data_IF_236864973831
#
_entry.id   IF_236864973831
#
_cell.length_a   1.000
_cell.length_b   1.000
_cell.length_c   1.000
_cell.angle_alpha   90.00
_cell.angle_beta   90.00
_cell.angle_gamma   90.00
#
_symmetry.space_group_name_H-M   'P 1'
#
loop_
_entity.id
_entity.type
_entity.pdbx_description
1 polymer ?
#
# COMPACT_ATOMS: atom_id res chain seq x y z
N UNK A 1 -28.32 45.28 56.84
CA UNK A 1 -29.39 44.77 56.50
C UNK A 1 -29.20 43.18 55.65
N UNK A 2 -29.53 41.95 55.81
CA UNK A 2 -30.22 40.98 56.18
C UNK A 2 -31.42 41.01 55.60
N UNK A 3 -32.32 39.56 55.78
CA UNK A 3 -32.76 38.68 54.78
C UNK A 3 -32.12 37.86 53.64
N UNK A 4 -31.82 36.65 53.72
CA UNK A 4 -32.59 35.11 54.31
C UNK A 4 -33.93 35.27 53.91
N UNK A 5 -33.99 33.88 53.02
CA UNK A 5 -35.35 32.85 53.25
C UNK A 5 -34.65 32.20 52.15
N UNK A 6 -34.64 30.48 53.33
CA UNK A 6 -34.32 29.12 52.04
C UNK A 6 -35.91 28.23 52.01
N UNK A 7 -35.39 27.50 50.38
CA UNK A 7 -36.48 25.78 51.03
C UNK A 7 -36.28 25.72 49.17
N UNK A 8 -36.25 24.83 49.01
CA UNK A 8 -36.15 23.29 49.30
C UNK A 8 -35.93 21.97 47.89
N UNK A 9 -35.65 20.65 48.34
CA UNK A 9 -35.65 19.73 47.72
C UNK A 9 -35.52 19.31 46.23
N UNK A 10 -34.41 18.51 46.19
CA UNK A 10 -33.99 17.34 45.46
C UNK A 10 -35.46 17.40 43.91
N UNK A 11 -34.01 16.97 43.06
CA UNK A 11 -34.59 15.64 42.41
C UNK A 11 -33.18 15.02 41.50
N UNK A 12 -32.71 13.97 41.76
CA UNK A 12 -32.47 13.14 40.31
C UNK A 12 -31.24 13.16 39.70
N UNK A 13 -30.17 12.83 39.83
CA UNK A 13 -29.03 12.25 38.84
C UNK A 13 -29.62 11.56 37.80
N UNK A 14 -29.67 10.99 37.18
CA UNK A 14 -29.18 9.84 36.88
C UNK A 14 -27.97 9.87 35.64
N UNK A 15 -26.54 9.65 36.35
CA UNK A 15 -25.42 9.24 35.71
C UNK A 15 -25.38 9.47 34.20
N UNK A 16 -25.10 9.77 33.55
CA UNK A 16 -24.94 9.45 32.04
C UNK A 16 -24.48 7.93 31.67
N UNK A 17 -24.57 6.72 31.70
CA UNK A 17 -24.87 5.74 31.55
C UNK A 17 -23.39 5.58 30.56
N UNK A 18 -22.50 5.35 30.87
CA UNK A 18 -21.41 4.77 29.95
C UNK A 18 -21.87 3.63 29.15
N UNK A 19 -22.39 3.60 28.07
CA UNK A 19 -23.07 2.19 27.49
C UNK A 19 -21.56 1.74 27.58
N UNK A 20 -21.16 -0.03 27.83
CA UNK A 20 -20.10 -0.89 27.30
C UNK A 20 -20.34 -1.15 26.13
N UNK A 21 -18.90 -0.86 25.57
CA UNK A 21 -18.54 -1.42 23.71
C UNK A 21 -19.47 -2.77 23.62
N UNK A 22 -20.17 -2.44 23.06
CA UNK A 22 -21.57 -3.79 22.29
C UNK A 22 -20.08 -5.06 21.66
N UNK A 23 -20.56 -5.82 22.29
CA UNK A 23 -19.81 -7.18 22.44
C UNK A 23 -20.21 -7.52 20.62
N UNK A 24 -19.00 -6.90 19.97
CA UNK A 24 -19.06 -7.85 18.37
C UNK A 24 -19.98 -8.97 18.20
N UNK A 25 -20.53 -9.02 17.71
CA UNK A 25 -21.71 -10.34 16.57
C UNK A 25 -20.31 -11.61 16.45
N UNK A 26 -20.73 -12.80 16.14
CA UNK A 26 -19.88 -13.47 15.62
C UNK A 26 -19.86 -13.47 14.46
N UNK A 27 -20.97 -12.97 13.75
CA UNK A 27 -21.05 -12.99 12.62
C UNK A 27 -20.21 -11.46 11.89
N UNK A 28 -19.94 -10.38 12.62
CA UNK A 28 -18.92 -9.37 12.69
C UNK A 28 -17.46 -9.70 12.95
N UNK A 29 -17.12 -10.41 13.97
CA UNK A 29 -15.69 -11.14 14.05
C UNK A 29 -15.33 -12.22 12.62
N UNK A 30 -16.46 -13.03 12.42
CA UNK A 30 -16.21 -13.65 11.12
C UNK A 30 -15.60 -12.57 9.85
N UNK A 31 -16.19 -11.82 9.74
CA UNK A 31 -16.34 -10.48 8.62
C UNK A 31 -14.95 -10.11 8.71
N UNK A 32 -14.87 -9.61 10.12
CA UNK A 32 -13.16 -8.65 10.11
C UNK A 32 -12.55 -9.77 9.78
N UNK A 33 -12.28 -10.49 10.21
CA UNK A 33 -11.47 -11.55 10.33
C UNK A 33 -10.90 -12.07 8.59
N UNK A 34 -12.33 -12.28 7.92
CA UNK A 34 -12.00 -12.62 6.50
C UNK A 34 -11.45 -11.45 5.55
N UNK A 35 -11.64 -10.18 6.03
CA UNK A 35 -11.08 -8.89 5.14
C UNK A 35 -9.42 -8.66 5.77
N UNK A 36 -9.22 -9.17 7.08
CA UNK A 36 -7.85 -9.13 7.43
C UNK A 36 -7.27 -10.08 6.61
N UNK A 37 -7.56 -11.34 6.68
CA UNK A 37 -6.84 -12.60 5.43
C UNK A 37 -7.11 -11.87 4.23
N UNK A 38 -7.65 -11.38 3.54
CA UNK A 38 -7.68 -10.97 2.16
C UNK A 38 -6.94 -9.18 2.31
N UNK A 39 -6.82 -8.47 3.01
CA UNK A 39 -5.83 -7.38 2.69
C UNK A 39 -4.25 -8.13 3.03
N UNK A 40 -3.98 -9.50 4.20
CA UNK A 40 -2.41 -10.35 4.17
C UNK A 40 -2.30 -10.40 2.63
N UNK A 41 -3.31 -11.59 2.45
CA UNK A 41 -3.04 -11.73 0.95
C UNK A 41 -2.52 -10.86 0.22
N UNK A 42 -3.23 -9.99 -0.50
CA UNK A 42 -3.20 -9.11 -1.06
C UNK A 42 -1.41 -8.45 -0.99
N UNK A 43 -1.06 -8.12 0.67
CA UNK A 43 0.34 -7.13 0.70
C UNK A 43 0.94 -8.33 0.26
N UNK A 44 0.57 -9.84 0.84
CA UNK A 44 1.77 -10.66 0.17
C UNK A 44 2.03 -10.90 -1.41
N UNK A 45 0.72 -10.86 -2.64
CA UNK A 45 1.21 -10.40 -3.67
C UNK A 45 1.52 -9.57 -4.19
N UNK A 46 1.49 -7.82 -3.25
CA UNK A 46 1.92 -6.70 -3.64
C UNK A 46 3.18 -7.14 -3.46
N UNK A 47 4.05 -7.79 -2.46
CA UNK A 47 5.06 -7.81 -2.07
C UNK A 47 5.82 -8.59 -3.48
N UNK A 48 5.54 -9.85 -3.20
CA UNK A 48 5.88 -10.69 -4.31
C UNK A 48 6.00 -9.93 -5.79
N UNK A 49 5.00 -9.44 -5.87
CA UNK A 49 4.89 -8.88 -7.62
C UNK A 49 6.39 -7.58 -7.29
N UNK A 50 6.18 -6.63 -6.24
CA UNK A 50 7.44 -6.13 -6.62
C UNK A 50 8.57 -6.51 -6.32
N UNK A 51 9.14 -7.92 -5.04
CA UNK A 51 10.48 -8.65 -5.66
C UNK A 51 10.69 -8.77 -7.32
N UNK A 52 9.63 -9.31 -7.60
CA UNK A 52 10.00 -10.12 -8.99
C UNK A 52 10.39 -9.20 -10.46
N UNK A 53 9.54 -7.61 -9.84
CA UNK A 53 9.74 -6.61 -10.65
C UNK A 53 11.54 -5.85 -10.65
N UNK A 54 11.91 -6.52 -9.19
CA UNK A 54 13.28 -5.89 -8.46
C UNK A 54 14.21 -6.89 -9.67
N UNK A 55 14.28 -7.83 -9.72
CA UNK A 55 14.76 -8.60 -10.02
C UNK A 55 14.85 -9.04 -11.41
N UNK A 56 13.28 -8.81 -12.20
CA UNK A 56 13.75 -8.31 -13.59
C UNK A 56 14.15 -6.72 -13.98
N UNK A 57 14.45 -6.39 -13.27
CA UNK A 57 14.81 -4.77 -13.47
C UNK A 57 16.27 -4.79 -13.35
N UNK A 58 16.73 -5.24 -12.28
CA UNK A 58 18.01 -5.87 -12.39
C UNK A 58 19.12 -6.43 -13.25
N UNK A 59 18.25 -7.74 -13.63
CA UNK A 59 18.77 -8.46 -14.64
C UNK A 59 18.81 -7.65 -15.85
N UNK A 60 17.52 -6.40 -16.20
CA UNK A 60 17.67 -5.67 -17.35
C UNK A 60 18.93 -4.75 -17.40
N UNK A 61 19.21 -3.79 -15.87
CA UNK A 61 19.92 -2.84 -15.92
C UNK A 61 21.44 -4.02 -16.60
N UNK A 62 21.78 -4.71 -15.97
CA UNK A 62 22.89 -5.86 -16.52
C UNK A 62 23.21 -6.31 -18.31
N UNK A 63 21.79 -6.59 -18.52
CA UNK A 63 21.74 -6.80 -19.78
C UNK A 63 22.23 -5.35 -20.89
N UNK A 64 21.58 -3.87 -20.40
CA UNK A 64 21.85 -3.29 -21.33
C UNK A 64 23.57 -2.65 -21.38
N UNK A 65 23.97 -2.98 -19.90
CA UNK A 65 25.23 -2.73 -19.18
C UNK A 65 26.54 -3.57 -19.84
N UNK A 66 26.00 -4.81 -20.58
CA UNK A 66 26.81 -6.07 -21.14
C UNK A 66 27.75 -5.45 -22.39
N UNK A 67 27.66 -4.21 -22.78
CA UNK A 67 28.02 -4.13 -24.18
C UNK A 67 27.69 -4.37 -25.08
N UNK A 68 26.90 -5.76 -25.38
CA UNK A 68 26.40 -6.45 -26.02
C UNK A 68 25.12 -5.18 -27.23
N UNK A 69 25.14 -5.55 -28.32
CA UNK A 69 24.32 -4.65 -29.34
C UNK A 69 22.54 -5.22 -28.98
N UNK A 70 21.93 -4.63 -28.31
CA UNK A 70 20.81 -4.96 -28.03
C UNK A 70 19.67 -4.42 -29.09
N UNK A 71 18.63 -5.68 -29.17
CA UNK A 71 17.66 -5.49 -30.35
C UNK A 71 15.79 -5.30 -30.00
N UNK A 72 15.18 -4.32 -30.61
CA UNK A 72 13.66 -4.30 -30.05
C UNK A 72 13.16 -4.63 -31.07
N UNK A 73 11.70 -5.32 -31.32
CA UNK A 73 10.49 -5.20 -32.30
C UNK A 73 9.82 -4.15 -31.88
N UNK A 74 9.79 -3.11 -33.46
CA UNK A 74 9.16 -2.26 -33.44
C UNK A 74 7.49 -2.60 -33.51
N UNK A 75 7.34 -1.24 -34.01
CA UNK A 75 5.57 -1.57 -33.85
C UNK A 75 4.87 -2.50 -35.34
N UNK A 76 5.96 -2.30 -36.13
CA UNK A 76 5.91 -2.96 -37.39
C UNK A 76 6.20 -4.26 -37.52
N UNK A 77 6.75 -5.25 -36.60
CA UNK A 77 7.09 -6.08 -36.14
C UNK A 77 8.42 -6.26 -36.83
N UNK A 78 9.41 -5.16 -37.22
CA UNK A 78 10.93 -5.27 -37.18
C UNK A 78 11.81 -5.47 -36.56
N UNK A 79 12.65 -5.63 -36.54
CA UNK A 79 13.96 -5.99 -35.29
C UNK A 79 15.04 -5.18 -35.72
N UNK A 80 14.63 -3.76 -34.14
CA UNK A 80 15.56 -2.46 -34.94
C UNK A 80 16.63 -2.39 -33.86
N UNK A 81 17.85 -2.25 -34.22
CA UNK A 81 18.98 -2.05 -33.35
C UNK A 81 18.83 -1.29 -32.24
N UNK A 82 19.27 -1.08 -30.83
CA UNK A 82 18.86 0.19 -29.71
C UNK A 82 20.05 0.72 -30.13
N UNK A 83 19.99 2.23 -30.00
CA UNK A 83 20.79 2.85 -30.26
C UNK A 83 21.28 3.31 -28.78
N UNK A 84 22.25 3.89 -29.01
CA UNK A 84 23.06 4.31 -27.58
C UNK A 84 22.29 5.68 -26.52
N UNK A 85 21.31 6.33 -27.30
CA UNK A 85 20.60 7.23 -26.64
C UNK A 85 19.35 6.35 -25.99
N UNK A 86 18.55 5.28 -26.94
CA UNK A 86 17.80 4.73 -26.21
C UNK A 86 18.38 3.42 -25.64
N UNK A 87 19.66 2.55 -25.40
CA UNK A 87 20.09 2.53 -24.39
C UNK A 87 20.12 3.47 -22.98
N UNK A 88 20.56 4.27 -23.04
CA UNK A 88 20.78 4.80 -21.56
C UNK A 88 19.58 5.35 -21.43
N UNK A 89 18.90 6.05 -21.84
CA UNK A 89 16.96 6.34 -21.57
C UNK A 89 16.23 4.48 -21.08
N UNK A 90 16.61 3.28 -21.76
CA UNK A 90 16.13 2.19 -20.91
C UNK A 90 17.00 1.97 -19.73
N UNK A 91 18.28 2.24 -19.48
CA UNK A 91 19.28 2.22 -18.24
C UNK A 91 18.42 3.21 -16.88
N UNK A 92 18.21 4.38 -17.24
CA UNK A 92 17.51 5.31 -16.69
C UNK A 92 16.71 4.93 -16.14
N UNK A 93 15.47 4.41 -16.68
CA UNK A 93 14.33 3.20 -16.25
C UNK A 93 14.22 2.64 -15.41
N UNK A 94 15.15 1.65 -16.07
CA UNK A 94 15.71 0.38 -14.97
C UNK A 94 16.52 1.04 -13.54
N UNK A 95 17.20 2.28 -13.77
CA UNK A 95 17.78 2.28 -12.26
C UNK A 95 16.82 3.12 -11.32
N UNK A 96 15.34 3.83 -12.33
CA UNK A 96 14.16 4.10 -11.44
C UNK A 96 13.39 3.45 -10.57
N UNK A 97 13.34 2.43 -11.19
CA UNK A 97 12.99 0.64 -10.56
C UNK A 97 13.34 0.44 -9.51
N UNK A 98 14.72 0.52 -9.70
CA UNK A 98 15.70 -0.36 -8.35
C UNK A 98 15.50 1.26 -7.83
N UNK A 99 16.12 2.31 -7.68
CA UNK A 99 15.51 3.28 -6.37
C UNK A 99 14.53 2.85 -5.93
N UNK A 100 13.13 2.36 -6.71
CA UNK A 100 12.07 1.82 -5.92
C UNK A 100 12.24 0.55 -4.99
N UNK A 101 13.16 -0.34 -5.32
CA UNK A 101 13.10 -1.89 -4.87
C UNK A 101 14.17 -1.37 -3.43
N UNK A 102 14.66 -0.15 -2.78
CA UNK A 102 15.56 -0.07 -1.49
C UNK A 102 14.86 0.11 -0.51
#
# INVERSE_FOLDING_TARGET
AAQASASAAANGAPTAQQKPPAAKSEADKKKEQAEKDKKAAEQAKQAEAKAKNCERAREHQRTLSSGQRLMRTNEKGERVVLSDEQRAQEQQEAQRVLDECQ
#
